data_IF_909197617449
#
_entry.id   IF_909197617449
#
_cell.length_a   1.000
_cell.length_b   1.000
_cell.length_c   1.000
_cell.angle_alpha   90.00
_cell.angle_beta   90.00
_cell.angle_gamma   90.00
#
_symmetry.space_group_name_H-M   'P 1'
#
loop_
_entity.id
_entity.type
_entity.pdbx_description
1 polymer ?
#
# COMPACT_ATOMS: atom_id res chain seq x y z
N UNK A 1 -1.94 9.99 -33.64
CA UNK A 1 -2.84 9.44 -33.00
C UNK A 1 -1.45 9.46 -31.56
N UNK A 2 -1.69 9.43 -30.07
CA UNK A 2 -0.63 9.51 -29.41
C UNK A 2 -1.41 8.26 -28.74
N UNK A 3 -1.28 7.30 -29.17
CA UNK A 3 -1.86 5.85 -27.76
C UNK A 3 -0.55 5.84 -27.18
N UNK A 4 0.44 5.69 -27.62
CA UNK A 4 1.59 5.29 -26.80
C UNK A 4 1.79 6.53 -25.81
N UNK A 5 1.47 7.70 -25.45
CA UNK A 5 1.52 8.39 -24.58
C UNK A 5 0.69 8.57 -23.33
N UNK A 6 -0.90 7.65 -23.62
CA UNK A 6 -1.60 7.47 -22.92
C UNK A 6 -1.71 6.63 -21.70
N UNK A 7 -2.36 7.09 -20.82
CA UNK A 7 -1.25 6.10 -19.60
C UNK A 7 -2.55 5.38 -19.73
N UNK A 8 -2.71 3.66 -19.50
CA UNK A 8 -3.24 2.39 -19.77
C UNK A 8 -4.38 2.57 -18.26
N UNK A 9 -5.88 1.67 -19.05
CA UNK A 9 -7.14 2.10 -17.92
C UNK A 9 -6.65 1.73 -16.57
N UNK A 10 -6.22 0.52 -16.82
CA UNK A 10 -5.27 -0.19 -15.70
C UNK A 10 -4.66 0.71 -14.52
N UNK A 11 -4.08 1.47 -15.07
CA UNK A 11 -2.95 2.53 -14.36
C UNK A 11 -4.02 3.60 -13.86
N UNK A 12 -4.67 3.78 -14.64
CA UNK A 12 -5.63 5.04 -14.23
C UNK A 12 -6.61 4.37 -12.98
N UNK A 13 -7.01 2.99 -13.02
CA UNK A 13 -7.65 2.41 -11.75
C UNK A 13 -6.95 2.03 -10.61
N UNK A 14 -5.64 1.74 -10.56
CA UNK A 14 -4.97 1.63 -9.86
C UNK A 14 -4.07 2.88 -9.11
N UNK A 15 -4.47 4.25 -9.94
CA UNK A 15 -4.08 5.50 -9.02
C UNK A 15 -4.99 5.61 -8.72
N UNK A 16 -6.11 5.65 -8.83
CA UNK A 16 -7.74 5.83 -7.92
C UNK A 16 -7.98 4.92 -7.16
N UNK A 17 -7.45 3.94 -6.67
CA UNK A 17 -7.39 3.20 -6.29
C UNK A 17 -6.56 3.53 -4.58
N UNK A 18 -5.59 3.89 -5.58
CA UNK A 18 -4.26 3.83 -4.34
C UNK A 18 -4.52 5.11 -3.83
N UNK A 19 -5.01 6.15 -4.41
CA UNK A 19 -5.55 7.46 -3.95
C UNK A 19 -6.64 7.22 -2.45
N UNK A 20 -7.54 6.23 -2.63
CA UNK A 20 -8.49 5.90 -2.27
C UNK A 20 -8.00 5.47 -0.49
N UNK A 21 -7.48 4.39 -1.34
CA UNK A 21 -6.52 3.25 0.00
C UNK A 21 -6.13 4.31 1.06
N UNK A 22 -4.67 4.51 0.23
CA UNK A 22 -3.45 5.87 0.96
C UNK A 22 -4.39 6.65 1.54
N UNK A 23 -5.41 7.25 1.58
CA UNK A 23 -6.39 8.09 2.34
C UNK A 23 -6.46 7.71 3.23
N UNK A 24 -7.63 6.76 3.47
CA UNK A 24 -8.10 5.48 4.28
C UNK A 24 -7.13 4.83 5.24
N UNK A 25 -6.17 4.66 4.66
CA UNK A 25 -5.04 3.72 5.33
C UNK A 25 -4.57 5.04 6.28
N UNK A 26 -4.14 6.28 6.08
CA UNK A 26 -3.39 7.29 6.15
C UNK A 26 -4.42 7.62 7.61
N UNK A 27 -5.65 7.51 7.60
CA UNK A 27 -6.99 7.79 8.50
C UNK A 27 -6.70 6.70 9.86
N UNK A 28 -6.38 4.90 8.98
CA UNK A 28 -5.83 4.21 9.63
C UNK A 28 -5.18 4.30 10.81
N UNK A 29 -3.89 4.58 10.24
CA UNK A 29 -2.70 4.62 10.60
C UNK A 29 -2.65 5.58 11.69
N UNK A 30 -3.35 6.92 11.81
CA UNK A 30 -3.42 7.51 12.58
C UNK A 30 -4.40 7.25 13.61
N UNK A 31 -5.14 6.76 13.05
CA UNK A 31 -6.12 5.98 14.58
C UNK A 31 -5.13 5.04 15.49
N UNK A 32 -4.18 4.06 14.91
CA UNK A 32 -3.70 3.07 15.44
C UNK A 32 -2.52 3.91 16.16
N UNK A 33 -2.11 4.78 15.58
CA UNK A 33 -0.91 5.26 16.45
C UNK A 33 -1.64 6.05 17.81
N UNK A 34 -2.70 6.90 17.63
CA UNK A 34 -3.32 7.26 18.58
C UNK A 34 -4.00 6.49 19.83
N UNK A 35 -4.05 5.25 19.46
CA UNK A 35 -5.00 4.02 19.91
C UNK A 35 -3.49 3.31 21.10
N UNK A 36 -1.87 3.73 19.82
CA UNK A 36 -0.98 2.89 20.54
C UNK A 36 -0.25 4.03 21.97
N UNK A 37 -0.56 5.38 21.61
CA UNK A 37 -0.55 6.15 22.68
C UNK A 37 -1.25 5.96 23.90
N UNK A 38 -2.54 6.11 23.98
CA UNK A 38 -3.38 5.50 24.87
C UNK A 38 -3.35 4.62 25.57
N UNK A 39 -2.78 3.15 24.99
CA UNK A 39 -2.18 2.10 25.86
C UNK A 39 -1.32 2.18 26.11
N UNK A 40 -0.24 3.19 26.19
CA UNK A 40 0.91 3.25 26.72
C UNK A 40 0.74 4.31 28.23
N UNK A 41 -0.43 5.14 28.22
CA UNK A 41 -0.26 5.88 29.15
C UNK A 41 -1.13 5.02 29.88
N UNK A 42 -2.35 3.73 30.09
CA UNK A 42 -3.05 3.64 30.52
C UNK A 42 -2.95 2.57 31.08
N UNK A 43 -0.85 2.04 30.75
CA UNK A 43 -0.85 0.81 31.62
C UNK A 43 -0.53 -0.59 30.45
N UNK A 44 -0.95 -0.66 29.33
CA UNK A 44 -1.44 -1.81 28.23
C UNK A 44 0.15 -1.44 27.28
N UNK A 45 1.79 -1.00 28.20
CA UNK A 45 2.32 -0.73 27.26
C UNK A 45 2.78 -1.69 26.33
N UNK A 46 2.58 -2.65 26.49
CA UNK A 46 3.05 -4.18 25.44
C UNK A 46 2.11 -3.83 24.27
N UNK A 47 1.16 -3.58 24.27
CA UNK A 47 -0.11 -4.03 23.14
C UNK A 47 0.03 -2.42 22.79
N UNK A 48 0.23 -1.26 23.11
CA UNK A 48 0.46 0.14 23.34
C UNK A 48 1.52 0.41 21.99
N UNK A 49 2.58 -0.01 22.51
CA UNK A 49 4.00 -0.10 21.70
C UNK A 49 3.48 -0.80 20.57
N UNK A 50 2.70 -2.17 20.43
CA UNK A 50 2.64 -2.55 18.82
C UNK A 50 1.49 -2.18 18.57
N UNK A 51 0.66 -1.59 19.22
CA UNK A 51 -0.20 -0.84 18.24
C UNK A 51 0.51 0.60 17.29
N UNK A 52 1.51 1.25 17.92
CA UNK A 52 1.93 2.37 18.03
C UNK A 52 2.92 1.66 16.44
N UNK A 53 3.56 0.74 16.75
CA UNK A 53 4.43 -0.19 15.73
C UNK A 53 3.51 -0.37 13.90
N UNK A 54 2.75 -1.00 14.24
CA UNK A 54 1.74 -1.30 13.09
C UNK A 54 1.51 0.01 12.39
N UNK A 55 1.37 1.08 13.10
CA UNK A 55 0.31 2.74 12.67
C UNK A 55 1.32 2.97 11.74
N UNK A 56 2.74 2.98 12.46
CA UNK A 56 4.00 3.52 11.86
C UNK A 56 4.10 2.62 10.25
N UNK A 57 3.60 1.45 10.40
CA UNK A 57 4.09 0.69 9.37
C UNK A 57 2.97 1.52 8.52
N UNK A 58 1.65 1.17 9.03
CA UNK A 58 1.01 1.45 8.26
C UNK A 58 0.54 2.88 7.58
N UNK A 59 1.07 3.97 8.04
CA UNK A 59 2.10 5.22 7.78
C UNK A 59 2.98 5.14 6.58
N UNK A 60 3.65 4.66 6.86
CA UNK A 60 4.59 4.64 5.67
C UNK A 60 3.87 3.80 4.52
N UNK A 61 3.11 2.80 4.71
CA UNK A 61 2.39 2.12 3.36
C UNK A 61 1.25 3.39 2.81
N UNK A 62 0.72 4.04 3.37
CA UNK A 62 -0.33 4.75 3.17
C UNK A 62 0.77 5.98 2.39
N UNK A 63 1.73 6.82 2.69
CA UNK A 63 2.81 7.59 2.41
C UNK A 63 2.94 7.05 0.65
N UNK A 64 3.35 5.90 1.20
CA UNK A 64 3.84 5.03 -0.91
C UNK A 64 2.53 5.04 -1.06
N UNK A 65 1.18 4.50 -0.98
CA UNK A 65 0.40 4.29 -2.00
C UNK A 65 -0.17 6.05 -2.60
N UNK A 66 -0.57 6.82 -1.44
CA UNK A 66 -0.41 8.51 -2.20
C UNK A 66 0.26 8.75 -2.95
N UNK A 67 1.71 8.30 -3.26
CA UNK A 67 3.22 8.75 -3.46
C UNK A 67 2.86 8.07 -5.15
N UNK A 68 2.22 6.91 -5.11
CA UNK A 68 2.35 6.13 -6.26
C UNK A 68 1.12 6.71 -6.96
N UNK A 69 -0.37 6.64 -6.36
CA UNK A 69 -1.45 7.30 -7.02
C UNK A 69 -1.05 8.58 -7.98
N UNK A 70 -0.04 9.48 -7.18
CA UNK A 70 0.30 10.95 -7.65
C UNK A 70 1.26 10.69 -9.12
N UNK A 71 2.27 9.82 -8.66
CA UNK A 71 3.29 9.23 -10.14
C UNK A 71 2.94 8.55 -11.05
N UNK A 72 1.93 7.52 -10.88
CA UNK A 72 1.13 6.81 -11.75
C UNK A 72 0.02 7.95 -12.53
N UNK A 73 -0.86 8.99 -11.69
CA UNK A 73 -1.33 10.46 -12.58
C UNK A 73 -0.53 10.28 -13.80
N UNK A 74 0.78 10.66 -13.40
CA UNK A 74 1.50 11.47 -13.88
C UNK A 74 2.51 10.33 -15.06
N UNK A 75 2.79 9.16 -14.73
CA UNK A 75 3.68 8.14 -15.28
C UNK A 75 4.87 8.79 -14.86
N UNK A 76 5.34 8.93 -13.82
CA UNK A 76 6.57 8.99 -13.65
C UNK A 76 7.00 7.89 -13.23
N UNK A 77 8.26 7.60 -14.25
CA UNK A 77 9.28 6.16 -13.88
C UNK A 77 9.70 5.59 -11.97
N UNK A 78 9.55 6.96 -11.19
CA UNK A 78 9.72 6.59 -9.98
C UNK A 78 8.20 6.09 -9.20
N UNK A 79 7.68 6.06 -9.96
CA UNK A 79 6.42 5.69 -9.30
C UNK A 79 6.13 4.05 -9.55
N UNK A 80 6.67 3.57 -10.24
CA UNK A 80 6.42 2.36 -10.55
C UNK A 80 7.35 1.78 -9.67
N UNK A 81 8.29 1.73 -8.85
CA UNK A 81 8.94 1.40 -7.52
C UNK A 81 8.55 1.55 -6.40
N UNK A 82 7.42 2.67 -6.42
CA UNK A 82 6.95 2.98 -5.09
C UNK A 82 5.53 1.82 -4.87
N UNK A 83 4.72 1.75 -6.10
CA UNK A 83 3.65 0.70 -5.95
C UNK A 83 4.17 -0.36 -6.04
N UNK A 84 5.63 -0.81 -6.67
CA UNK A 84 6.09 -2.14 -6.16
C UNK A 84 6.51 -2.50 -4.57
N UNK A 85 7.08 -1.29 -4.59
CA UNK A 85 7.37 -1.04 -2.44
C UNK A 85 6.20 -1.19 -1.68
N UNK A 86 5.01 -0.18 -2.19
CA UNK A 86 3.93 -0.16 -0.90
C UNK A 86 3.16 -1.78 -1.04
N UNK A 87 2.91 -2.67 -2.27
CA UNK A 87 2.72 -3.71 -2.47
C UNK A 87 2.93 -5.21 -1.78
N UNK A 88 4.80 -4.73 -1.57
CA UNK A 88 5.34 -5.95 -1.00
C UNK A 88 5.27 -5.85 0.08
N UNK A 89 5.06 -4.34 0.84
CA UNK A 89 5.29 -3.87 2.06
C UNK A 89 3.84 -4.61 2.46
N UNK A 90 2.67 -4.45 1.71
CA UNK A 90 1.71 -4.88 2.42
C UNK A 90 1.23 -6.26 2.69
N UNK A 91 2.30 -7.15 1.44
CA UNK A 91 1.94 -8.68 1.48
C UNK A 91 2.97 -9.25 2.94
N UNK A 92 3.96 -8.02 3.52
CA UNK A 92 4.91 -8.73 4.53
C UNK A 92 4.08 -8.72 5.79
N UNK A 93 3.49 -7.58 5.72
CA UNK A 93 2.15 -6.94 6.66
C UNK A 93 1.23 -7.99 6.74
N UNK A 94 0.99 -8.56 5.92
CA UNK A 94 -0.46 -9.56 5.86
C UNK A 94 0.44 -11.29 6.29
N UNK A 95 1.19 -11.10 5.94
CA UNK A 95 1.91 -12.61 6.58
C UNK A 95 2.58 -12.72 7.85
N UNK A 96 2.98 -11.26 8.58
CA UNK A 96 3.25 -11.63 10.03
C UNK A 96 1.59 -10.90 11.00
N UNK A 97 0.52 -10.40 10.61
CA UNK A 97 -0.28 -10.57 10.96
C UNK A 97 -0.95 -11.83 10.59
N UNK A 98 -0.56 -12.80 10.02
CA UNK A 98 -1.23 -14.31 9.60
C UNK A 98 -0.56 -15.54 11.07
N UNK A 99 0.96 -14.99 11.24
CA UNK A 99 1.70 -15.29 12.31
C UNK A 99 1.55 -14.87 13.63
N UNK A 100 0.73 -13.88 13.18
CA UNK A 100 0.42 -12.83 14.69
C UNK A 100 -0.96 -13.47 15.43
N UNK A 101 -1.79 -14.35 14.55
CA UNK A 101 -2.57 -15.05 15.14
C UNK A 101 -4.21 -14.39 14.11
N UNK A 102 -3.70 -13.49 13.08
CA UNK A 102 -4.92 -13.01 12.35
C UNK A 102 -5.59 -13.73 11.56
N UNK A 103 -6.93 -13.67 11.07
CA UNK A 103 -7.61 -14.41 10.30
C UNK A 103 -7.09 -14.77 8.64
N UNK A 104 -6.77 -16.09 8.53
CA UNK A 104 -6.09 -16.34 7.52
C UNK A 104 -7.13 -15.91 6.38
N UNK A 105 -8.30 -15.81 6.40
CA UNK A 105 -9.43 -15.62 5.12
C UNK A 105 -8.80 -14.03 4.36
N UNK A 106 -8.84 -13.45 5.42
CA UNK A 106 -9.08 -11.70 5.27
C UNK A 106 -7.62 -11.65 4.82
N UNK A 107 -6.72 -12.16 5.14
CA UNK A 107 -5.65 -11.62 4.55
C UNK A 107 -4.76 -12.42 3.21
N UNK A 108 -5.56 -13.88 3.35
CA UNK A 108 -5.13 -14.59 1.86
C UNK A 108 -5.99 -13.20 0.53
N UNK A 109 -7.06 -12.87 0.66
CA UNK A 109 -7.61 -12.19 0.34
C UNK A 109 -7.17 -10.63 -0.46
N UNK A 110 -6.12 -10.01 0.84
CA UNK A 110 -5.33 -8.77 0.49
C UNK A 110 -4.08 -9.33 0.27
N UNK A 111 -3.43 -10.47 0.30
CA UNK A 111 -2.02 -10.96 -0.63
C UNK A 111 -2.22 -11.54 -1.65
N UNK A 112 -3.56 -12.26 -2.18
CA UNK A 112 -4.08 -12.30 -3.56
C UNK A 112 -4.09 -11.04 -4.46
N UNK A 113 -4.73 -10.04 -3.93
CA UNK A 113 -5.11 -8.46 -4.28
C UNK A 113 -3.65 -7.71 -4.79
N UNK A 114 -3.24 -7.92 -3.67
CA UNK A 114 -1.56 -7.45 -3.79
C UNK A 114 -0.81 -8.01 -4.78
N UNK A 115 -0.98 -9.33 -4.63
CA UNK A 115 -0.24 -10.52 -6.10
C UNK A 115 -0.67 -9.75 -7.26
N UNK A 116 -2.12 -9.96 -7.44
CA UNK A 116 -2.39 -9.66 -8.55
C UNK A 116 -2.26 -8.03 -9.19
N UNK A 117 -2.00 -7.58 -8.58
CA UNK A 117 -1.25 -5.36 -8.80
C UNK A 117 -0.07 -5.97 -9.01
N UNK A 118 0.70 -6.35 -8.21
CA UNK A 118 2.15 -6.51 -8.69
C UNK A 118 2.18 -7.58 -10.02
N UNK A 119 1.37 -8.57 -10.45
CA UNK A 119 2.00 -9.43 -11.47
C UNK A 119 1.59 -8.25 -12.82
N UNK A 120 0.36 -7.02 -12.57
CA UNK A 120 0.06 -6.20 -13.25
C UNK A 120 0.93 -5.18 -13.37
N UNK A 121 1.32 -5.32 -12.60
CA UNK A 121 2.84 -3.46 -12.63
C UNK A 121 4.14 -4.29 -13.58
N UNK A 122 3.97 -5.30 -13.47
CA UNK A 122 5.49 -6.07 -14.18
C UNK A 122 5.05 -6.84 -15.49
N UNK A 123 3.76 -6.54 -16.09
CA UNK A 123 3.46 -6.12 -17.17
C UNK A 123 4.09 -5.13 -18.16
N UNK A 124 4.21 -5.83 -19.69
CA UNK A 124 5.65 -4.93 -20.19
C UNK A 124 4.72 -3.77 -20.81
N UNK A 125 3.28 -4.02 -21.22
CA UNK A 125 2.93 -2.42 -21.56
C UNK A 125 2.58 -1.52 -20.28
N UNK A 126 2.58 -2.03 -18.97
CA UNK A 126 2.46 -1.12 -17.70
C UNK A 126 4.02 -0.49 -17.64
N UNK A 127 5.10 -1.35 -17.56
CA UNK A 127 6.66 -1.20 -17.24
C UNK A 127 6.74 -0.10 -18.57
N UNK A 128 6.74 -0.26 -19.66
CA UNK A 128 6.73 0.90 -20.96
C UNK A 128 5.96 1.58 -20.62
N UNK A 129 4.36 2.29 -19.91
CA UNK A 129 3.99 3.59 -19.78
C UNK A 129 4.85 4.11 -18.61
N UNK A 130 5.75 3.27 -17.81
CA UNK A 130 6.02 4.09 -16.61
C UNK A 130 7.73 4.30 -17.30
N UNK A 131 8.17 3.79 -17.93
CA UNK A 131 9.19 3.88 -18.91
C UNK A 131 10.32 3.15 -18.14
N UNK A 132 9.78 2.25 -17.65
CA UNK A 132 11.17 0.99 -17.82
C UNK A 132 10.76 0.10 -18.72
N UNK A 133 12.41 -0.76 -18.99
CA UNK A 133 12.77 -1.80 -19.35
C UNK A 133 11.91 -3.04 -19.35
#
# INVERSE_FOLDING_TARGET
>A
MQASSARPQGVTILAILAAIGGALGLLGALTLIGLGGLGAVSGAGFLGGLLGLLGIVALVQSVLLLAFAYGAWRLQPWAWMLGVAAEAVGIGVSVLLILGGASITSQIVSIVIAGAILYYLFTPAVKAAFGRP
#
